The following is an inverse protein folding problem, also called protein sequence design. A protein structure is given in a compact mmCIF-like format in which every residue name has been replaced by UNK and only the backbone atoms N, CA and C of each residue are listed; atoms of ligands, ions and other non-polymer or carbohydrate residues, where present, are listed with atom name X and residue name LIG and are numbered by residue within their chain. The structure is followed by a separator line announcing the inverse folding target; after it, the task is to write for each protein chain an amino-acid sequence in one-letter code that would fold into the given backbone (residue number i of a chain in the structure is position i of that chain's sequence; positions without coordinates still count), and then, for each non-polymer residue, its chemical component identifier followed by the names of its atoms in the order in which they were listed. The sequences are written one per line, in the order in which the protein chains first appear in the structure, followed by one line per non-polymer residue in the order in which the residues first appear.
data_IF_351162640642
#
_entry.id   IF_351162640642
#
_cell.length_a   1.000
_cell.length_b   1.000
_cell.length_c   1.000
_cell.angle_alpha   90.00
_cell.angle_beta   90.00
_cell.angle_gamma   90.00
#
_symmetry.space_group_name_H-M   'P 1'
#
loop_
_entity.id
_entity.type
_entity.pdbx_description
1 polymer ?
#
# COMPACT_ATOMS: atom_id res chain seq x y z
N UNK A 1 -4.71 -1.87 -14.41
CA UNK A 1 -4.39 -1.50 -13.30
C UNK A 1 -4.11 -2.60 -12.37
N UNK A 2 -3.15 -2.47 -11.28
CA UNK A 2 -2.46 -3.61 -10.62
C UNK A 2 -2.97 -3.40 -8.95
N UNK A 3 -2.88 -4.11 -8.36
CA UNK A 3 -3.15 -4.50 -6.86
C UNK A 3 -1.77 -4.78 -6.12
N UNK A 4 -1.10 -3.81 -5.13
CA UNK A 4 -0.20 -4.58 -4.27
C UNK A 4 -0.54 -4.28 -2.45
N UNK A 5 0.07 -5.48 -1.72
CA UNK A 5 0.54 -5.19 -0.84
C UNK A 5 1.90 -4.34 -0.57
N UNK A 6 1.84 -3.20 0.41
CA UNK A 6 3.14 -2.66 1.03
C UNK A 6 3.08 -2.89 2.45
N UNK A 7 4.08 -3.69 2.49
CA UNK A 7 4.42 -3.64 4.24
C UNK A 7 5.54 -3.55 4.62
N UNK A 8 5.76 -2.92 5.65
CA UNK A 8 7.38 -1.93 6.49
C UNK A 8 7.01 -2.41 7.74
N UNK A 9 8.06 -2.01 8.37
CA UNK A 9 8.36 -2.12 9.76
C UNK A 9 8.26 -0.65 10.49
N UNK A 10 7.64 -0.64 11.48
CA UNK A 10 6.61 1.11 11.94
C UNK A 10 8.07 1.23 13.27
N UNK A 11 8.36 2.35 13.10
CA UNK A 11 9.29 2.86 13.85
C UNK A 11 8.79 4.28 14.39
N UNK A 12 7.75 4.54 15.07
CA UNK A 12 7.16 6.02 15.32
C UNK A 12 7.79 7.17 15.97
N UNK A 13 8.74 6.77 17.06
CA UNK A 13 9.96 7.54 17.59
C UNK A 13 10.74 7.63 16.24
N UNK A 14 10.77 7.19 15.72
CA UNK A 14 11.65 7.52 13.84
C UNK A 14 11.72 8.33 12.72
N UNK A 15 10.08 8.15 13.04
CA UNK A 15 9.52 8.20 11.55
C UNK A 15 8.40 8.83 11.69
N UNK A 16 8.16 10.31 10.86
CA UNK A 16 6.94 10.87 10.48
C UNK A 16 5.67 10.27 9.29
N UNK A 17 5.33 9.07 9.94
CA UNK A 17 4.15 8.34 9.32
C UNK A 17 3.17 9.16 8.86
N UNK A 18 2.90 10.43 9.18
CA UNK A 18 2.14 11.45 8.72
C UNK A 18 2.48 11.93 7.07
N UNK A 19 3.84 12.49 7.05
CA UNK A 19 4.48 12.94 6.29
C UNK A 19 4.97 11.62 4.92
N UNK A 20 5.11 10.79 5.56
CA UNK A 20 4.96 9.47 4.42
C UNK A 20 4.01 8.59 4.11
N UNK A 21 2.63 8.53 5.13
CA UNK A 21 1.34 8.52 4.76
C UNK A 21 1.05 9.29 3.24
N UNK A 22 1.01 10.78 3.65
CA UNK A 22 0.77 11.79 2.43
C UNK A 22 1.54 11.87 1.73
N UNK A 23 2.74 11.24 0.86
CA UNK A 23 3.87 11.53 0.30
C UNK A 23 3.35 10.15 -0.39
N UNK A 24 3.21 8.85 -0.34
CA UNK A 24 2.55 7.91 -0.43
C UNK A 24 0.80 7.75 -1.08
N UNK A 25 -0.15 8.32 -0.61
CA UNK A 25 -1.34 8.53 -1.07
C UNK A 25 -1.37 9.74 -1.87
N UNK A 26 -0.83 10.71 -1.91
CA UNK A 26 -0.64 11.67 -3.00
C UNK A 26 0.01 11.24 -4.12
N UNK A 27 0.93 10.44 -4.07
CA UNK A 27 1.68 10.23 -5.19
C UNK A 27 0.70 10.02 -6.88
N UNK A 28 1.09 10.33 -7.77
CA UNK A 28 0.32 9.74 -8.91
C UNK A 28 0.11 8.63 -9.36
N UNK A 29 1.46 7.89 -8.96
CA UNK A 29 1.52 6.66 -9.32
C UNK A 29 0.52 5.67 -8.41
N UNK A 30 -0.19 6.20 -7.34
CA UNK A 30 -1.09 5.67 -6.54
C UNK A 30 -2.13 6.10 -7.14
N UNK A 31 -3.31 5.14 -7.56
CA UNK A 31 -4.48 5.68 -8.38
C UNK A 31 -5.73 5.41 -7.15
N UNK A 32 -5.48 4.45 -6.41
CA UNK A 32 -6.30 4.41 -5.10
C UNK A 32 -5.61 3.60 -3.62
N UNK A 33 -5.92 3.14 -2.54
CA UNK A 33 -5.51 3.08 -1.84
C UNK A 33 -6.61 3.04 -0.75
N UNK A 34 -5.51 1.74 0.21
CA UNK A 34 -5.91 1.00 1.97
C UNK A 34 -5.26 0.92 2.50
N UNK A 35 -5.20 1.49 4.06
CA UNK A 35 -4.22 1.53 5.37
C UNK A 35 -5.34 1.08 6.55
N UNK A 36 -6.00 0.30 6.55
CA UNK A 36 -6.75 -0.44 7.75
C UNK A 36 -5.69 -1.00 9.04
N UNK A 37 -4.46 -1.71 8.30
CA UNK A 37 -3.05 -2.09 8.99
C UNK A 37 -2.22 -1.10 8.85
N UNK A 38 -2.09 -0.82 10.28
CA UNK A 38 -0.42 0.19 10.48
C UNK A 38 0.67 0.05 10.08
N UNK A 39 0.58 -1.33 9.45
CA UNK A 39 2.01 -1.97 8.94
C UNK A 39 2.14 -1.71 7.82
N UNK A 40 0.72 -1.37 6.93
CA UNK A 40 0.91 -2.11 5.55
C UNK A 40 -0.39 -1.17 4.83
N UNK A 41 -0.28 -1.52 3.53
CA UNK A 41 -1.14 -0.53 2.66
C UNK A 41 -1.34 -1.34 1.57
N UNK A 42 -2.85 -1.32 1.31
CA UNK A 42 -3.00 -2.08 -0.57
C UNK A 42 -2.90 -1.15 -1.29
N UNK A 43 -2.25 -0.99 -2.11
CA UNK A 43 -2.02 -0.30 -3.15
C UNK A 43 -2.68 -0.58 -4.45
N UNK A 44 -3.16 0.80 -5.63
CA UNK A 44 -3.80 0.38 -6.89
C UNK A 44 -2.87 1.03 -7.91
N UNK A 45 -2.28 0.59 -8.35
CA UNK A 45 -1.44 1.17 -9.32
C UNK A 45 -1.74 0.75 -10.44
N UNK A 46 -1.01 2.04 -11.22
CA UNK A 46 -0.56 1.33 -13.27
C UNK A 46 0.26 0.95 -13.30
N UNK A 47 1.42 1.09 -12.94
CA UNK A 47 2.94 0.97 -12.71
C UNK A 47 3.53 -0.36 -12.44
N UNK A 48 4.20 -0.80 -12.51
CA UNK A 48 4.88 -2.45 -12.38
C UNK A 48 5.68 -2.31 -10.82
N UNK A 49 6.06 -3.36 -10.68
CA UNK A 49 6.18 -3.75 -8.82
C UNK A 49 7.79 -2.83 -8.82
N UNK A 50 8.54 -2.95 -10.00
CA UNK A 50 9.92 -2.29 -9.64
C UNK A 50 9.79 -0.96 -9.75
N UNK A 51 9.01 0.01 -10.27
CA UNK A 51 8.82 0.80 -10.76
C UNK A 51 7.78 1.60 -9.33
N UNK A 52 7.02 0.77 -9.05
CA UNK A 52 6.50 1.32 -7.74
C UNK A 52 7.41 1.37 -6.00
N UNK A 53 8.23 0.09 -6.86
CA UNK A 53 9.21 0.09 -5.29
C UNK A 53 10.50 0.70 -5.59
N UNK A 54 10.96 1.33 -6.72
CA UNK A 54 11.80 2.41 -6.90
C UNK A 54 11.18 3.71 -6.05
N UNK A 55 10.21 4.26 -6.46
CA UNK A 55 9.37 5.36 -5.59
C UNK A 55 9.30 5.14 -4.13
N UNK A 56 8.63 3.73 -3.77
CA UNK A 56 8.79 3.72 -2.25
C UNK A 56 9.99 3.65 -1.53
N UNK A 57 10.83 2.75 -2.33
CA UNK A 57 12.63 3.33 -1.35
C UNK A 57 13.22 4.67 -1.35
N UNK A 58 12.46 5.74 -2.45
CA UNK A 58 12.60 7.18 -2.25
C UNK A 58 11.87 7.57 -1.38
N UNK A 59 10.89 7.21 -0.72
CA UNK A 59 9.74 8.23 0.33
C UNK A 59 10.63 7.45 1.32
N UNK A 60 10.78 6.13 1.34
CA UNK A 60 11.20 5.08 3.09
C UNK A 60 12.67 5.05 2.86
N UNK A 61 13.56 5.47 2.68
CA UNK A 61 14.72 5.43 2.42
C UNK A 61 15.68 4.36 3.06
N UNK A 62 15.49 4.20 4.43
CA UNK A 62 15.60 4.16 5.97
C UNK A 62 14.93 2.74 5.96
N UNK A 63 13.49 2.48 5.73
CA UNK A 63 12.88 1.51 5.75
C UNK A 63 12.67 -0.13 5.41
N UNK A 64 12.96 -1.17 5.79
CA UNK A 64 12.67 -2.32 5.53
C UNK A 64 11.17 -2.34 5.51
N UNK A 65 10.99 -3.08 3.96
CA UNK A 65 9.71 -3.13 3.20
C UNK A 65 9.48 -4.23 2.09
N UNK A 66 8.16 -4.60 2.11
CA UNK A 66 8.40 -5.52 1.18
C UNK A 66 6.86 -5.17 -0.03
N UNK A 67 6.83 -4.92 -0.89
CA UNK A 67 5.97 -4.87 -2.16
C UNK A 67 5.94 -5.90 -2.81
N UNK A 68 4.63 -6.65 -2.75
CA UNK A 68 3.79 -7.51 -3.72
C UNK A 68 3.17 -7.24 -4.21
N UNK A 69 2.41 -7.83 -5.97
CA UNK A 69 1.55 -7.70 -6.48
C UNK A 69 0.84 -9.06 -5.90
N UNK A 70 -0.63 -8.96 -5.73
CA UNK A 70 -1.46 -9.25 -5.11
C UNK A 70 -2.50 -9.45 -6.47
N UNK A 71 -3.24 -10.61 -5.97
CA UNK A 71 -4.96 -10.74 -6.57
C UNK A 71 -5.93 -10.97 -5.37
N UNK A 72 -6.47 -9.82 -5.67
CA UNK A 72 -7.61 -9.25 -4.60
C UNK A 72 -8.92 -9.86 -5.00
N UNK A 73 -9.28 -11.00 -5.53
CA UNK A 73 -10.29 -11.87 -5.80
C UNK A 73 -9.42 -12.82 -5.31
N UNK A 74 -8.85 -13.46 -4.86
CA UNK A 74 -7.73 -14.47 -3.63
C UNK A 74 -7.75 -13.95 -2.62
N UNK A 75 -8.22 -12.96 -1.90
CA UNK A 75 -8.25 -12.60 -0.49
C UNK A 75 -9.12 -12.90 0.61
N UNK A 76 -9.02 -13.09 1.97
CA UNK A 76 -9.14 -13.31 2.86
C UNK A 76 -8.89 -13.00 4.66
N UNK A 77 -9.42 -12.93 5.12
CA UNK A 77 -8.82 -12.57 6.60
C UNK A 77 -9.62 -11.89 7.65
N UNK A 78 -9.81 -11.25 8.47
CA UNK A 78 -10.18 -10.49 9.35
C UNK A 78 -10.00 -8.77 9.94
N UNK A 79 -10.75 -8.17 9.22
CA UNK A 79 -10.62 -6.83 8.70
C UNK A 79 -12.10 -5.83 9.37
N UNK A 80 -12.20 -5.01 9.51
CA UNK A 80 -13.72 -3.90 9.75
C UNK A 80 -14.49 -4.36 7.95
N UNK A 81 -15.75 -4.28 8.27
CA UNK A 81 -16.51 -4.30 7.02
C UNK A 81 -16.10 -2.98 5.87
N UNK A 82 -15.72 -1.75 6.27
CA UNK A 82 -15.33 -0.42 5.54
C UNK A 82 -13.80 -0.96 4.81
N UNK A 83 -13.32 -1.65 4.98
CA UNK A 83 -11.77 -2.46 4.62
C UNK A 83 -12.11 -3.58 3.58
N UNK A 84 -13.65 -4.64 3.71
CA UNK A 84 -13.48 -5.23 2.98
C UNK A 84 -14.65 -5.02 1.51
N UNK A 85 -15.42 -3.82 1.81
CA UNK A 85 -16.02 -3.10 1.14
C UNK A 85 -15.05 -2.34 0.23
N UNK A 86 -14.07 -1.79 0.82
CA UNK A 86 -13.25 -1.13 -0.40
C UNK A 86 -11.98 -2.43 -1.21
N UNK A 87 -11.92 -3.34 -0.41
CA UNK A 87 -11.01 -4.57 -0.87
C UNK A 87 -12.02 -5.16 -2.22
N UNK A 88 -13.19 -5.30 -1.73
CA UNK A 88 -14.54 -5.86 -3.01
C UNK A 88 -14.23 -4.91 -4.32
N UNK A 89 -14.61 -3.69 -4.08
CA UNK A 89 -14.64 -2.26 -5.14
C UNK A 89 -13.54 -2.31 -5.83
N UNK A 90 -12.29 -2.58 -5.86
CA UNK A 90 -11.37 -2.75 -6.07
C UNK A 90 -10.74 -4.27 -6.73
N UNK A 91 -11.40 -4.73 -6.87
CA UNK A 91 -10.99 -6.01 -7.68
C UNK A 91 -10.98 -6.12 -8.50
N UNK A 92 -9.78 -5.80 -9.38
CA UNK A 92 -9.46 -5.74 -10.84
C UNK A 92 -9.25 -6.80 -11.94
N UNK A 93 -10.03 -7.12 -12.61
CA UNK A 93 -10.27 -8.28 -13.67
C UNK A 93 -8.99 -8.97 -14.17
#
# INVERSE_FOLDING_TARGET
MRAYILSYDRNPSKYDYKSIHSKITKNPMIKNWSHYLNSSYILISENNVNELSDYIRKVMPKHRFLLLEVDLRKSNGWLPQEAWDWINKNKIL
#
